data_IF_857761172995
#
_entry.id   IF_857761172995
#
_cell.length_a   1.000
_cell.length_b   1.000
_cell.length_c   1.000
_cell.angle_alpha   90.00
_cell.angle_beta   90.00
_cell.angle_gamma   90.00
#
_symmetry.space_group_name_H-M   'P 1'
#
loop_
_entity.id
_entity.type
_entity.pdbx_description
1 polymer ?
#
# COMPACT_ATOMS: atom_id res chain seq x y z
N UNK A 1 10.47 -40.04 35.23
CA UNK A 1 9.78 -41.27 33.96
C UNK A 1 8.22 -41.02 33.70
N UNK A 2 7.63 -40.28 33.08
CA UNK A 2 6.09 -40.29 32.63
C UNK A 2 6.07 -38.97 31.62
N UNK A 3 6.14 -39.49 30.16
CA UNK A 3 5.19 -38.75 29.28
C UNK A 3 3.75 -37.76 29.58
N UNK A 4 3.47 -36.43 29.00
CA UNK A 4 2.24 -36.57 28.69
C UNK A 4 1.92 -37.04 27.06
N UNK A 5 0.48 -37.57 27.06
CA UNK A 5 -0.19 -38.08 25.26
C UNK A 5 -0.69 -37.09 25.18
N UNK A 6 -0.69 -36.86 23.85
CA UNK A 6 -1.88 -35.88 23.27
C UNK A 6 -3.10 -36.93 23.01
N UNK A 7 -4.37 -35.83 22.75
CA UNK A 7 -5.44 -36.22 22.11
C UNK A 7 -6.40 -35.14 22.21
N UNK A 8 -7.00 -33.92 21.35
CA UNK A 8 -8.15 -34.01 21.52
C UNK A 8 -8.57 -32.83 20.63
N UNK A 9 -8.89 -32.77 19.45
CA UNK A 9 -9.00 -31.69 18.32
C UNK A 9 -10.65 -32.08 17.66
N UNK A 10 -11.56 -31.56 17.88
CA UNK A 10 -12.70 -32.20 17.39
C UNK A 10 -13.40 -31.10 17.14
N UNK A 11 -14.18 -30.53 16.11
CA UNK A 11 -15.44 -29.72 15.58
C UNK A 11 -15.34 -28.44 15.63
N UNK A 12 -15.72 -27.77 14.20
CA UNK A 12 -16.88 -26.93 14.13
C UNK A 12 -16.86 -27.14 12.53
N UNK A 13 -18.07 -27.69 11.83
CA UNK A 13 -17.88 -27.91 10.53
C UNK A 13 -19.49 -27.36 10.44
N UNK A 14 -20.24 -26.10 9.54
CA UNK A 14 -21.11 -25.53 8.85
C UNK A 14 -21.69 -25.16 7.83
N UNK A 15 -21.63 -26.38 6.59
CA UNK A 15 -23.45 -26.11 6.23
C UNK A 15 -23.47 -24.92 5.65
N UNK A 16 -23.81 -24.81 4.41
CA UNK A 16 -24.97 -24.33 3.69
C UNK A 16 -24.77 -25.00 2.14
N UNK A 17 -26.29 -25.30 1.77
CA UNK A 17 -27.03 -25.74 0.97
C UNK A 17 -27.46 -24.66 -0.61
N UNK A 18 -27.16 -25.17 -2.01
CA UNK A 18 -26.75 -24.52 -3.01
C UNK A 18 -28.44 -23.80 -2.91
N UNK A 19 -28.57 -22.80 -3.63
CA UNK A 19 -29.66 -22.04 -4.62
C UNK A 19 -29.23 -22.15 -6.09
N UNK A 20 -30.02 -21.96 -6.55
CA UNK A 20 -30.48 -22.34 -8.48
C UNK A 20 -30.32 -21.38 -8.99
N UNK A 21 -30.22 -20.86 -9.84
CA UNK A 21 -30.18 -19.94 -10.66
C UNK A 21 -30.45 -20.91 -12.65
N UNK A 22 -31.18 -20.61 -13.01
CA UNK A 22 -31.18 -21.03 -14.31
C UNK A 22 -30.79 -20.01 -15.08
N UNK A 23 -29.65 -21.00 -16.16
CA UNK A 23 -29.38 -19.86 -17.46
C UNK A 23 -30.77 -19.96 -18.29
N UNK A 24 -30.31 -18.40 -18.92
CA UNK A 24 -31.11 -17.88 -20.33
C UNK A 24 -29.78 -17.81 -21.21
N UNK A 25 -29.28 -18.12 -21.90
CA UNK A 25 -28.32 -17.98 -23.79
C UNK A 25 -29.43 -17.48 -24.28
N UNK A 26 -29.09 -16.14 -25.05
CA UNK A 26 -29.36 -16.29 -26.54
C UNK A 26 -28.47 -15.02 -26.61
N UNK A 27 -27.41 -15.47 -27.95
CA UNK A 27 -26.50 -14.72 -28.57
C UNK A 27 -27.08 -13.61 -29.77
N UNK A 28 -25.96 -13.82 -30.74
CA UNK A 28 -26.06 -11.47 -31.31
C UNK A 28 -27.02 -11.69 -32.64
N UNK A 29 -26.97 -10.45 -32.68
CA UNK A 29 -26.98 -9.91 -34.27
C UNK A 29 -26.87 -8.40 -34.25
N UNK A 30 -25.79 -8.37 -35.51
CA UNK A 30 -25.74 -6.95 -36.21
C UNK A 30 -26.08 -7.45 -37.64
N UNK A 31 -26.48 -6.21 -38.04
CA UNK A 31 -26.05 -6.01 -39.47
C UNK A 31 -25.21 -4.91 -40.11
N UNK A 32 -24.58 -5.27 -40.88
CA UNK A 32 -23.57 -4.28 -41.70
C UNK A 32 -24.74 -3.64 -42.76
N UNK A 33 -24.04 -2.71 -43.50
CA UNK A 33 -24.42 -1.96 -44.51
C UNK A 33 -23.08 -1.12 -45.13
N UNK A 34 -23.05 -1.16 -46.49
CA UNK A 34 -21.96 -1.04 -47.58
C UNK A 34 -21.55 0.02 -47.70
N UNK A 35 -19.98 0.25 -48.19
CA UNK A 35 -19.38 0.89 -49.27
C UNK A 35 -19.24 2.00 -50.19
N UNK A 36 -19.32 2.79 -50.23
CA UNK A 36 -18.74 3.72 -51.29
C UNK A 36 -17.26 4.07 -51.58
N UNK A 37 -16.69 3.72 -52.65
CA UNK A 37 -15.45 3.74 -52.72
C UNK A 37 -15.17 5.10 -53.68
N UNK A 38 -14.83 6.26 -53.66
CA UNK A 38 -14.24 7.70 -54.18
C UNK A 38 -13.03 7.60 -54.74
N UNK A 39 -11.69 7.37 -55.62
CA UNK A 39 -10.77 7.77 -56.21
C UNK A 39 -10.34 8.96 -55.90
N UNK A 40 -9.61 10.00 -55.25
CA UNK A 40 -8.52 11.19 -55.69
C UNK A 40 -7.28 10.83 -55.78
N UNK A 41 -7.07 10.79 -57.17
CA UNK A 41 -5.55 10.88 -57.24
C UNK A 41 -4.93 12.52 -57.00
N UNK A 42 -4.19 12.87 -56.27
CA UNK A 42 -3.55 14.06 -56.51
C UNK A 42 -1.79 13.96 -56.31
N UNK A 43 -1.25 14.19 -57.37
CA UNK A 43 0.11 14.44 -57.54
C UNK A 43 1.17 15.25 -56.38
N UNK A 44 2.27 14.18 -56.39
CA UNK A 44 3.16 14.74 -55.34
C UNK A 44 4.36 15.72 -56.46
N UNK A 45 4.06 17.39 -56.27
CA UNK A 45 4.91 18.12 -56.51
C UNK A 45 6.52 18.59 -55.68
N UNK A 46 7.33 18.21 -56.00
CA UNK A 46 9.00 17.78 -54.95
C UNK A 46 9.46 19.59 -55.68
N UNK A 47 9.77 20.23 -54.56
CA UNK A 47 10.07 21.10 -54.24
C UNK A 47 12.00 20.43 -53.70
N UNK A 48 12.79 21.76 -54.12
CA UNK A 48 14.10 21.60 -54.03
C UNK A 48 14.44 22.07 -52.62
N UNK A 49 15.45 21.67 -51.98
CA UNK A 49 16.16 22.07 -50.67
C UNK A 49 16.88 22.78 -50.75
N UNK A 50 17.45 23.69 -50.15
CA UNK A 50 18.37 24.72 -50.03
C UNK A 50 19.11 23.96 -49.30
N UNK A 51 20.55 24.00 -49.59
CA UNK A 51 21.60 23.70 -48.73
C UNK A 51 22.25 24.91 -48.28
N UNK A 52 22.72 25.16 -46.91
CA UNK A 52 23.80 26.29 -46.75
C UNK A 52 23.76 25.97 -44.70
N UNK A 53 25.04 26.30 -44.55
CA UNK A 53 25.67 25.87 -43.49
C UNK A 53 25.85 26.71 -42.05
N UNK A 54 25.34 26.04 -40.75
CA UNK A 54 26.12 26.62 -40.18
C UNK A 54 26.28 25.54 -38.40
N UNK A 55 26.99 25.29 -38.32
CA UNK A 55 27.24 24.59 -37.26
C UNK A 55 27.21 25.59 -35.84
N UNK A 56 26.30 25.92 -35.14
CA UNK A 56 26.28 26.18 -33.54
C UNK A 56 26.50 25.35 -33.08
N UNK A 57 27.87 25.26 -32.07
CA UNK A 57 27.85 24.15 -31.61
C UNK A 57 26.88 24.85 -29.67
N UNK A 58 25.34 24.29 -30.20
CA UNK A 58 24.40 24.33 -28.54
C UNK A 58 25.47 23.58 -27.67
N UNK A 59 26.04 24.58 -26.81
CA UNK A 59 26.38 23.66 -25.45
C UNK A 59 25.00 22.92 -24.99
N UNK A 60 24.59 21.53 -24.93
CA UNK A 60 23.10 21.38 -24.71
C UNK A 60 23.84 21.52 -22.75
N UNK A 61 22.84 22.65 -22.08
CA UNK A 61 22.73 22.59 -20.45
C UNK A 61 21.77 21.42 -21.04
N UNK A 62 22.26 20.50 -19.62
CA UNK A 62 21.51 19.13 -19.60
C UNK A 62 20.64 19.99 -18.47
N UNK A 63 19.67 20.67 -18.86
CA UNK A 63 18.19 21.29 -17.73
C UNK A 63 17.92 20.04 -17.04
N UNK A 64 18.32 19.77 -16.10
CA UNK A 64 18.28 18.78 -15.16
C UNK A 64 16.34 18.87 -15.06
N UNK A 65 15.85 18.04 -15.47
CA UNK A 65 13.87 18.02 -15.05
C UNK A 65 14.42 17.60 -13.60
N UNK A 66 13.85 18.80 -13.22
CA UNK A 66 13.32 18.71 -11.71
C UNK A 66 11.80 18.01 -11.39
N UNK A 67 11.72 16.92 -11.33
CA UNK A 67 10.51 16.29 -10.99
C UNK A 67 10.26 17.09 -9.42
N UNK A 68 9.70 18.02 -9.57
CA UNK A 68 9.05 18.73 -8.19
C UNK A 68 8.34 17.75 -7.30
N UNK A 69 8.87 17.38 -6.57
CA UNK A 69 8.02 16.02 -5.26
C UNK A 69 8.66 17.28 -4.08
N UNK A 70 7.83 18.00 -3.44
CA UNK A 70 8.01 18.54 -2.22
C UNK A 70 9.11 19.52 -2.21
N UNK A 71 9.85 20.26 -0.98
CA UNK A 71 11.05 20.91 -0.51
C UNK A 71 11.85 20.35 -1.02
N UNK A 72 13.35 20.92 -1.47
CA UNK A 72 14.86 20.06 -1.38
C UNK A 72 14.51 18.85 -0.25
N UNK A 73 15.44 17.97 -0.31
CA UNK A 73 15.62 16.70 1.01
C UNK A 73 16.60 17.80 1.54
N UNK A 74 16.58 17.70 2.89
CA UNK A 74 17.26 17.52 4.11
C UNK A 74 17.89 16.58 4.27
N UNK A 75 19.20 15.88 4.42
CA UNK A 75 19.52 14.74 4.49
C UNK A 75 19.99 14.26 6.19
N UNK A 76 19.55 13.38 6.49
CA UNK A 76 20.32 12.81 7.95
C UNK A 76 21.29 11.57 8.05
N UNK A 77 22.19 11.70 8.47
CA UNK A 77 22.81 10.60 8.53
C UNK A 77 22.18 9.93 9.68
N UNK A 78 21.74 8.17 8.57
CA UNK A 78 21.14 7.47 10.00
C UNK A 78 21.99 6.10 9.70
N UNK A 79 21.79 5.14 10.73
CA UNK A 79 22.13 3.64 11.12
C UNK A 79 20.99 2.71 11.00
N UNK A 80 21.10 2.00 10.36
CA UNK A 80 20.35 0.65 10.24
C UNK A 80 20.94 -0.57 11.49
N UNK A 81 20.09 -0.13 12.04
CA UNK A 81 19.90 -1.36 13.26
C UNK A 81 19.68 -2.65 12.98
N UNK A 82 18.41 -3.11 12.11
CA UNK A 82 18.01 -4.29 11.96
C UNK A 82 17.80 -4.53 10.29
N UNK A 83 18.10 -5.79 9.78
CA UNK A 83 17.64 -6.60 8.41
C UNK A 83 17.44 -7.60 8.49
N UNK A 84 16.16 -7.95 8.80
CA UNK A 84 15.84 -9.31 8.31
C UNK A 84 14.91 -9.76 7.30
N UNK A 85 14.48 -10.93 6.92
CA UNK A 85 13.27 -11.47 6.35
C UNK A 85 11.81 -10.86 6.34
N UNK A 86 10.99 -10.33 5.88
CA UNK A 86 9.63 -10.01 6.68
C UNK A 86 9.05 -10.77 6.00
N UNK A 87 8.89 -11.90 5.20
CA UNK A 87 7.62 -12.93 5.36
C UNK A 87 8.57 -14.23 4.74
N UNK A 88 8.15 -15.10 4.97
CA UNK A 88 8.33 -16.73 4.83
C UNK A 88 8.86 -16.99 3.10
N UNK A 89 8.45 -16.32 2.10
CA UNK A 89 9.56 -16.16 1.18
C UNK A 89 10.52 -15.80 0.62
N UNK A 90 10.86 -14.72 1.46
CA UNK A 90 12.10 -13.92 1.53
C UNK A 90 12.12 -12.82 0.75
N UNK A 91 10.33 -12.31 0.03
CA UNK A 91 10.47 -11.71 -0.93
C UNK A 91 10.59 -10.36 -0.60
N UNK A 92 9.97 -10.22 0.30
CA UNK A 92 10.32 -8.63 1.50
C UNK A 92 11.24 -8.84 2.52
N UNK A 93 11.84 -7.75 2.88
CA UNK A 93 12.84 -7.77 3.88
C UNK A 93 12.24 -6.16 5.12
N UNK A 94 12.38 -6.42 6.84
CA UNK A 94 11.93 -5.44 7.18
C UNK A 94 13.63 -4.99 7.93
N UNK A 95 13.51 -3.21 7.50
CA UNK A 95 14.41 -2.64 7.58
C UNK A 95 14.06 -2.12 8.83
N UNK A 96 14.87 -1.57 10.02
CA UNK A 96 15.06 -0.85 10.96
C UNK A 96 16.41 0.59 11.16
N UNK A 97 15.91 1.48 11.06
CA UNK A 97 16.71 2.51 10.85
C UNK A 97 16.41 3.44 12.24
N UNK A 98 17.81 3.98 12.77
CA UNK A 98 18.19 4.75 14.12
C UNK A 98 17.26 6.24 13.23
N UNK A 99 16.79 6.71 13.46
CA UNK A 99 16.02 8.24 13.16
C UNK A 99 16.69 8.97 13.96
N UNK A 100 17.46 10.37 14.24
CA UNK A 100 17.07 11.36 15.38
C UNK A 100 15.79 11.51 15.15
N UNK A 101 16.63 12.38 16.45
CA UNK A 101 14.88 12.75 17.55
C UNK A 101 14.39 14.03 16.88
N UNK A 102 14.53 14.57 16.09
CA UNK A 102 13.97 15.76 15.30
C UNK A 102 13.39 15.72 13.86
N UNK A 103 14.26 15.12 13.40
CA UNK A 103 13.59 14.06 11.89
C UNK A 103 12.52 13.20 12.17
N UNK A 104 12.23 12.39 13.36
CA UNK A 104 11.13 11.74 13.94
C UNK A 104 10.11 12.65 14.63
N UNK A 105 10.47 13.26 14.95
CA UNK A 105 9.51 14.69 15.74
C UNK A 105 8.21 14.98 14.23
N UNK A 106 8.65 14.96 13.11
CA UNK A 106 7.75 15.30 11.98
C UNK A 106 7.26 14.09 11.70
N UNK A 107 7.45 12.84 11.92
CA UNK A 107 6.27 12.09 11.84
C UNK A 107 5.22 11.93 12.98
N UNK A 108 4.03 12.10 12.69
CA UNK A 108 2.44 12.08 12.81
C UNK A 108 1.56 11.68 12.30
N UNK A 109 1.66 11.40 10.55
CA UNK A 109 0.27 10.93 9.92
C UNK A 109 0.92 9.50 9.53
N UNK A 110 0.18 8.56 9.91
CA UNK A 110 0.43 6.94 9.13
C UNK A 110 0.41 7.10 7.63
N UNK A 111 1.46 6.43 6.75
CA UNK A 111 1.69 6.71 5.59
C UNK A 111 2.31 7.80 4.93
N UNK A 112 3.29 8.83 5.89
CA UNK A 112 4.41 9.49 5.90
C UNK A 112 5.55 8.82 5.46
N UNK A 113 6.37 9.27 4.45
CA UNK A 113 7.32 8.41 3.66
C UNK A 113 8.87 9.26 4.13
N UNK A 114 9.77 8.89 3.94
CA UNK A 114 10.87 9.46 3.70
C UNK A 114 11.89 8.97 2.45
N UNK A 115 13.09 9.86 2.09
CA UNK A 115 13.96 9.48 1.05
C UNK A 115 14.95 8.44 1.72
N UNK A 116 15.90 7.48 0.73
CA UNK A 116 16.43 6.78 1.52
C UNK A 116 17.79 6.77 0.60
N UNK A 117 19.09 7.22 0.78
CA UNK A 117 20.10 6.92 0.18
C UNK A 117 21.15 6.21 0.50
N UNK A 118 22.27 5.53 -0.46
CA UNK A 118 23.59 4.99 0.51
C UNK A 118 24.24 6.54 0.92
N UNK A 119 25.18 6.70 1.83
CA UNK A 119 25.69 7.43 2.53
C UNK A 119 26.60 8.57 1.94
N UNK A 120 26.40 9.46 1.68
CA UNK A 120 28.00 10.01 1.41
C UNK A 120 27.44 10.16 -0.38
N UNK A 121 26.79 9.30 -1.05
CA UNK A 121 26.55 9.33 -2.42
C UNK A 121 25.31 10.75 -2.92
N UNK A 122 25.46 11.90 -3.41
CA UNK A 122 24.89 12.85 -3.32
C UNK A 122 24.16 12.58 -5.07
N UNK A 123 24.73 11.78 -5.86
CA UNK A 123 24.36 11.34 -7.33
C UNK A 123 23.55 10.08 -7.26
N UNK A 124 23.21 9.29 -6.02
CA UNK A 124 22.79 8.15 -5.97
C UNK A 124 21.39 8.59 -6.19
N UNK A 125 20.62 7.68 -6.85
CA UNK A 125 18.82 8.13 -6.87
C UNK A 125 18.16 6.82 -5.50
N UNK A 126 17.37 8.36 -4.69
CA UNK A 126 16.73 8.14 -3.80
C UNK A 126 15.53 7.19 -3.74
N UNK A 127 15.47 5.72 -3.26
CA UNK A 127 14.13 5.44 -2.56
C UNK A 127 13.30 6.07 -1.74
N UNK A 128 12.02 5.48 -1.97
CA UNK A 128 11.05 6.23 -1.10
C UNK A 128 10.37 4.87 -0.62
N UNK A 129 10.18 5.34 0.85
CA UNK A 129 9.93 4.29 1.69
C UNK A 129 8.87 4.91 2.75
N UNK A 130 7.97 4.52 2.86
CA UNK A 130 6.67 4.76 3.69
C UNK A 130 7.19 4.12 4.80
N UNK A 131 6.78 4.48 6.09
CA UNK A 131 7.50 4.48 7.34
C UNK A 131 6.42 2.93 7.46
N UNK A 132 6.47 2.30 8.27
CA UNK A 132 5.82 1.11 8.61
C UNK A 132 5.53 1.06 10.40
N UNK A 133 6.35 1.17 11.13
CA UNK A 133 6.15 1.34 12.50
C UNK A 133 5.12 2.82 12.60
N UNK A 134 4.56 2.87 13.47
CA UNK A 134 3.25 3.88 13.44
C UNK A 134 4.09 4.88 14.93
N UNK A 135 3.75 6.14 13.98
CA UNK A 135 3.94 7.61 14.94
C UNK A 135 3.70 7.56 16.29
N UNK A 136 5.06 7.91 17.18
CA UNK A 136 4.75 7.85 18.29
C UNK A 136 4.37 9.10 19.33
N UNK A 137 2.87 8.51 19.42
CA UNK A 137 1.85 9.88 19.81
C UNK A 137 2.01 10.17 21.06
N UNK A 138 3.04 11.30 21.72
CA UNK A 138 3.77 11.89 22.53
C UNK A 138 4.13 11.04 23.63
N UNK A 139 5.20 10.71 23.21
CA UNK A 139 6.37 10.21 23.85
C UNK A 139 6.67 11.74 24.87
N UNK A 140 6.21 10.63 26.47
CA UNK A 140 6.05 11.88 27.63
C UNK A 140 7.43 12.16 27.81
N UNK A 141 7.91 13.76 27.54
CA UNK A 141 9.10 14.70 27.27
C UNK A 141 10.04 14.69 28.64
N UNK A 142 9.84 13.49 29.07
CA UNK A 142 10.74 13.28 30.68
C UNK A 142 11.73 12.02 30.06
N UNK A 143 12.98 12.96 29.29
CA UNK A 143 14.32 12.25 29.47
C UNK A 143 13.91 10.98 28.19
N UNK A 144 13.03 11.38 26.75
CA UNK A 144 13.40 10.71 25.75
C UNK A 144 14.30 10.15 25.05
N UNK A 145 14.55 9.12 23.95
CA UNK A 145 15.58 8.77 23.59
C UNK A 145 16.06 9.67 22.28
N UNK A 146 17.62 9.76 22.61
CA UNK A 146 18.50 10.63 21.38
C UNK A 146 18.05 10.38 20.12
N UNK A 147 17.28 8.98 19.34
CA UNK A 147 16.85 8.85 18.55
C UNK A 147 15.99 7.69 18.75
N UNK A 148 14.82 7.52 17.36
CA UNK A 148 13.59 7.02 17.19
C UNK A 148 14.06 5.72 16.33
N UNK A 149 13.41 4.68 16.26
CA UNK A 149 13.40 3.43 15.47
C UNK A 149 12.78 3.87 14.36
N UNK A 150 12.17 4.00 13.12
CA UNK A 150 11.56 4.09 12.07
C UNK A 150 11.78 2.28 11.71
N UNK A 151 10.67 1.49 10.92
CA UNK A 151 10.96 0.17 10.20
C UNK A 151 10.23 0.64 8.96
N UNK A 152 10.98 0.07 8.38
CA UNK A 152 10.65 0.12 6.42
C UNK A 152 10.31 -1.55 6.36
N UNK A 153 9.19 -1.62 5.27
CA UNK A 153 8.88 -3.55 4.77
C UNK A 153 9.70 -2.78 3.35
N UNK A 154 10.74 -4.24 2.67
CA UNK A 154 10.90 -3.40 1.40
C UNK A 154 11.13 -4.73 0.84
N UNK A 155 10.12 -4.41 -0.34
CA UNK A 155 10.06 -5.18 -1.75
C UNK A 155 11.68 -5.75 -2.55
N UNK A 156 11.93 -7.13 -2.34
CA UNK A 156 13.17 -7.44 -3.61
C UNK A 156 12.86 -6.80 -4.99
N UNK A 157 13.84 -6.32 -5.13
CA UNK A 157 13.71 -6.40 -6.88
C UNK A 157 15.39 -5.91 -7.35
N UNK A 158 15.03 -5.86 -8.63
CA UNK A 158 16.54 -6.16 -9.15
C UNK A 158 17.64 -4.83 -9.16
N UNK A 159 16.87 -3.72 -8.62
CA UNK A 159 17.87 -2.31 -8.28
C UNK A 159 17.75 -1.39 -6.74
N UNK A 160 17.34 -2.80 -5.73
CA UNK A 160 17.58 -2.27 -4.15
C UNK A 160 18.08 -3.52 -3.61
N UNK A 161 18.64 -3.90 -4.45
CA UNK A 161 20.07 -5.36 -2.98
C UNK A 161 20.93 -4.23 -2.86
N UNK A 162 21.57 -3.26 -2.69
CA UNK A 162 22.19 -2.16 -1.91
C UNK A 162 21.43 -1.87 -0.37
N UNK A 163 20.20 -2.13 -0.44
CA UNK A 163 19.51 -1.37 0.80
C UNK A 163 18.66 -2.67 1.25
N UNK A 164 18.20 -3.49 0.48
CA UNK A 164 17.62 -5.18 0.81
C UNK A 164 18.44 -5.96 1.55
N UNK A 165 20.18 -6.13 1.20
CA UNK A 165 20.91 -6.70 1.99
C UNK A 165 21.74 -6.05 2.61
N UNK A 166 21.49 -4.71 2.87
CA UNK A 166 22.37 -4.00 3.86
C UNK A 166 22.86 -4.71 5.31
N UNK A 167 24.11 -4.49 5.26
CA UNK A 167 24.53 -4.98 7.06
C UNK A 167 23.93 -4.18 8.02
N UNK A 168 23.41 -4.61 9.43
CA UNK A 168 23.24 -4.00 10.42
C UNK A 168 24.40 -2.91 10.86
N UNK A 169 23.99 -2.03 11.36
CA UNK A 169 25.62 -0.96 11.72
C UNK A 169 25.94 -0.25 10.38
N UNK A 170 25.53 -0.37 8.89
CA UNK A 170 25.52 0.66 7.95
C UNK A 170 24.93 1.73 8.24
N UNK A 171 25.58 2.83 7.51
CA UNK A 171 25.01 4.19 7.73
C UNK A 171 24.07 4.34 6.31
N UNK A 172 23.35 5.23 6.24
CA UNK A 172 22.58 5.44 5.12
C UNK A 172 22.21 6.94 5.42
N UNK A 173 22.05 8.04 4.02
CA UNK A 173 21.33 8.91 4.37
C UNK A 173 19.88 9.19 4.51
N UNK A 174 19.11 9.55 4.90
CA UNK A 174 17.56 9.53 4.95
C UNK A 174 17.15 11.33 4.78
N UNK A 175 16.10 11.22 4.40
CA UNK A 175 15.60 12.55 4.40
C UNK A 175 14.63 13.10 5.56
N UNK A 176 13.82 14.58 5.61
CA UNK A 176 12.85 14.90 6.44
C UNK A 176 11.75 13.81 6.14
N UNK A 177 10.77 13.57 6.76
CA UNK A 177 9.63 13.83 6.72
C UNK A 177 8.53 13.89 5.51
N UNK A 178 8.28 13.12 4.86
CA UNK A 178 7.38 13.73 3.84
C UNK A 178 6.06 13.05 3.54
N UNK A 179 5.27 13.88 2.61
CA UNK A 179 4.03 13.36 2.45
C UNK A 179 3.25 13.46 3.53
N UNK A 180 1.30 14.05 3.16
CA UNK A 180 0.53 14.00 3.96
C UNK A 180 -0.28 12.89 4.70
N UNK A 181 0.24 11.62 4.26
CA UNK A 181 -0.21 10.30 4.94
C UNK A 181 -1.41 9.93 4.60
N UNK A 182 -2.40 9.09 5.35
CA UNK A 182 -3.13 9.05 5.70
C UNK A 182 -4.32 10.26 6.47
N UNK A 183 -4.94 11.08 5.89
CA UNK A 183 -5.43 12.20 6.63
C UNK A 183 -6.76 12.08 7.28
N UNK A 184 -6.54 10.99 8.41
CA UNK A 184 -7.91 10.40 9.08
C UNK A 184 -8.70 11.41 9.72
N UNK A 185 -7.68 11.96 10.74
CA UNK A 185 -8.40 13.56 11.48
C UNK A 185 -9.42 13.69 10.81
N UNK A 186 -8.74 14.26 9.37
CA UNK A 186 -9.82 15.26 8.72
C UNK A 186 -10.86 14.78 8.02
N UNK A 187 -10.36 13.64 7.21
CA UNK A 187 -11.87 13.04 6.55
C UNK A 187 -12.71 11.60 7.21
N UNK A 188 -12.30 11.73 8.50
CA UNK A 188 -12.99 10.83 9.28
C UNK A 188 -14.21 11.55 10.23
N UNK A 189 -13.84 12.50 10.45
CA UNK A 189 -14.08 13.75 11.60
C UNK A 189 -14.42 14.63 11.22
N UNK A 190 -13.79 15.72 10.35
CA UNK A 190 -13.90 16.54 9.76
C UNK A 190 -15.47 17.03 8.96
N UNK A 191 -16.36 16.46 8.90
CA UNK A 191 -17.70 16.64 8.20
C UNK A 191 -18.88 16.91 9.25
N UNK A 192 -19.18 18.36 9.66
CA UNK A 192 -19.49 18.54 10.86
C UNK A 192 -20.84 18.31 10.38
N UNK A 193 -21.55 18.75 9.45
CA UNK A 193 -22.76 18.08 9.20
C UNK A 193 -23.52 16.36 8.28
N UNK A 194 -22.25 15.64 8.67
CA UNK A 194 -22.30 14.24 7.88
C UNK A 194 -22.38 13.55 8.90
N UNK A 195 -22.80 12.50 8.62
CA UNK A 195 -22.26 10.86 9.71
C UNK A 195 -21.18 10.83 9.64
N UNK A 196 -20.73 10.40 11.10
CA UNK A 196 -19.78 10.04 11.92
C UNK A 196 -19.29 9.15 10.99
N UNK A 197 -17.88 8.87 10.29
CA UNK A 197 -17.32 7.29 9.69
C UNK A 197 -17.85 6.03 11.25
N UNK A 198 -18.26 5.44 10.40
CA UNK A 198 -18.83 4.19 11.40
C UNK A 198 -17.75 3.14 11.52
N UNK A 199 -17.44 2.63 10.36
CA UNK A 199 -16.63 1.60 9.45
C UNK A 199 -15.55 2.14 9.00
N UNK A 200 -14.63 1.02 9.00
CA UNK A 200 -13.03 1.38 7.95
C UNK A 200 -12.73 0.33 7.70
N UNK A 201 -12.46 0.57 6.26
CA UNK A 201 -11.68 -0.64 5.10
C UNK A 201 -10.80 -0.16 4.89
N UNK A 202 -9.84 -1.34 5.15
CA UNK A 202 -8.60 -0.91 4.87
C UNK A 202 -8.45 -1.95 3.61
N UNK A 203 -7.15 -1.68 2.72
CA UNK A 203 -6.96 -2.08 1.85
C UNK A 203 -5.67 -2.57 1.24
N UNK A 204 -4.58 -3.63 1.56
CA UNK A 204 -3.17 -3.87 1.29
C UNK A 204 -2.70 -4.40 0.61
N UNK A 205 -2.11 -4.53 -0.77
CA UNK A 205 -1.45 -5.40 -1.56
C UNK A 205 -0.44 -5.25 -1.53
N UNK A 206 0.65 -6.75 -1.22
CA UNK A 206 1.80 -6.81 -0.94
C UNK A 206 2.46 -5.49 0.41
N UNK A 207 3.52 -5.36 -0.21
CA UNK A 207 4.34 -3.84 0.49
C UNK A 207 3.12 -2.67 0.82
N UNK A 208 2.21 -2.55 0.14
CA UNK A 208 1.56 -1.72 0.73
C UNK A 208 0.63 -1.65 2.47
N UNK A 209 1.15 -3.35 2.81
CA UNK A 209 0.58 -3.12 4.11
C UNK A 209 1.73 -2.40 4.77
N UNK A 210 2.58 -2.10 4.53
CA UNK A 210 3.75 -1.18 5.62
C UNK A 210 3.18 -0.11 5.86
N UNK A 211 2.62 1.20 5.39
CA UNK A 211 1.31 2.12 6.00
C UNK A 211 0.23 1.55 6.29
N UNK A 212 -0.39 1.10 5.76
CA UNK A 212 -1.48 0.31 6.73
C UNK A 212 -1.39 -0.51 7.87
N UNK A 213 0.34 -1.36 8.20
CA UNK A 213 0.58 -1.42 9.24
C UNK A 213 0.60 -0.44 10.71
N UNK A 214 1.27 0.58 10.37
CA UNK A 214 1.07 2.03 10.60
C UNK A 214 0.12 2.28 10.75
N UNK A 215 -0.97 2.32 9.93
CA UNK A 215 -2.68 3.28 10.39
C UNK A 215 -3.02 2.39 11.77
N UNK A 216 -3.02 1.27 11.67
CA UNK A 216 -3.60 0.17 12.76
C UNK A 216 -2.88 -0.04 13.82
N UNK A 217 -2.02 -0.16 14.17
CA UNK A 217 -0.67 0.10 15.09
C UNK A 217 -0.61 1.54 15.82
N UNK A 218 -1.17 2.74 15.34
CA UNK A 218 -0.98 4.23 15.86
C UNK A 218 -2.29 4.18 16.61
N UNK A 219 -3.23 3.92 16.26
CA UNK A 219 -4.75 4.33 17.31
C UNK A 219 -5.29 5.49 16.27
N UNK A 220 -4.89 5.79 15.29
CA UNK A 220 -5.80 6.60 15.08
C UNK A 220 -6.66 7.45 14.76
N UNK A 221 -7.21 6.13 14.11
CA UNK A 221 -8.26 5.66 13.51
C UNK A 221 -9.53 5.25 14.50
N UNK A 222 -9.28 5.46 16.04
CA UNK A 222 -10.21 5.49 16.95
C UNK A 222 -10.79 3.88 16.74
N UNK A 223 -9.97 3.03 16.50
CA UNK A 223 -11.12 1.79 16.22
C UNK A 223 -10.70 1.26 17.89
N UNK A 224 -11.83 0.21 18.51
CA UNK A 224 -11.83 -0.13 20.15
C UNK A 224 -11.66 -1.85 19.62
N UNK A 225 -11.47 -2.20 20.75
CA UNK A 225 -11.73 -3.83 20.95
C UNK A 225 -13.02 -4.22 20.72
N UNK A 226 -13.70 -5.56 20.05
CA UNK A 226 -14.84 -5.95 20.20
C UNK A 226 -15.39 -6.27 21.91
N UNK A 227 -16.82 -5.49 21.37
CA UNK A 227 -17.47 -5.05 22.34
C UNK A 227 -17.11 -4.42 23.52
N UNK A 228 -16.66 -3.16 23.09
CA UNK A 228 -16.23 -1.77 23.37
C UNK A 228 -16.69 -0.84 22.99
N UNK A 229 -17.90 -1.23 22.07
CA UNK A 229 -18.22 0.08 21.10
C UNK A 229 -17.55 0.87 20.11
N UNK A 230 -17.57 1.36 19.12
CA UNK A 230 -16.83 2.28 18.48
C UNK A 230 -17.24 1.87 17.21
N UNK A 231 -15.70 2.11 16.16
CA UNK A 231 -15.72 2.19 14.50
C UNK A 231 -15.37 0.39 14.48
N UNK A 232 -16.02 0.23 13.48
CA UNK A 232 -15.55 -1.15 12.97
C UNK A 232 -14.65 -1.41 12.11
N UNK A 233 -13.28 -2.42 12.01
CA UNK A 233 -12.45 -2.04 11.11
C UNK A 233 -12.34 -3.68 10.48
N UNK A 234 -11.95 -3.32 8.96
CA UNK A 234 -12.53 -4.49 8.05
C UNK A 234 -10.71 -4.31 7.42
N UNK A 235 -9.45 -5.13 7.45
CA UNK A 235 -8.33 -5.29 6.51
C UNK A 235 -8.77 -6.14 5.58
N UNK A 236 -8.87 -6.04 4.03
CA UNK A 236 -8.47 -6.71 3.33
C UNK A 236 -7.13 -6.72 3.16
N UNK A 237 -6.36 -8.08 3.09
CA UNK A 237 -5.00 -7.52 2.45
C UNK A 237 -4.16 -8.79 1.37
N UNK A 238 -3.99 -8.41 0.65
CA UNK A 238 -3.97 -9.27 -1.03
C UNK A 238 -2.50 -9.28 -1.17
N UNK A 239 -2.09 -11.16 -1.23
CA UNK A 239 -0.52 -11.01 -1.48
C UNK A 239 -0.91 -12.42 -2.86
N UNK A 240 0.62 -12.49 -3.42
CA UNK A 240 0.25 -13.68 -4.40
C UNK A 240 -0.02 -15.21 -4.08
N UNK A 241 0.81 -15.51 -3.50
CA UNK A 241 0.95 -16.40 -2.27
C UNK A 241 0.81 -16.62 -0.82
N UNK A 242 0.46 -17.31 -0.18
CA UNK A 242 0.91 -17.18 1.67
C UNK A 242 2.17 -16.85 2.35
N UNK A 243 3.17 -17.32 1.46
CA UNK A 243 4.47 -17.56 2.05
C UNK A 243 4.93 -15.75 1.75
N UNK A 244 4.22 -15.02 0.86
CA UNK A 244 4.65 -13.60 0.44
C UNK A 244 3.78 -12.55 1.43
N UNK A 245 3.17 -13.17 2.42
CA UNK A 245 2.48 -12.55 3.44
C UNK A 245 2.90 -11.71 5.12
N UNK A 246 3.97 -10.50 4.79
CA UNK A 246 4.74 -9.97 5.99
C UNK A 246 3.34 -9.55 6.99
N UNK A 247 4.00 -9.76 8.30
CA UNK A 247 3.05 -9.83 9.34
C UNK A 247 2.33 -10.38 9.54
N UNK A 248 1.77 -11.37 9.11
CA UNK A 248 0.88 -12.33 9.10
C UNK A 248 0.78 -12.74 10.75
N UNK A 249 1.96 -12.94 11.47
CA UNK A 249 1.89 -12.79 12.87
C UNK A 249 1.40 -11.87 13.94
N UNK A 250 0.97 -10.93 13.32
CA UNK A 250 0.39 -9.85 13.85
C UNK A 250 -0.87 -10.15 13.85
N UNK A 251 -1.47 -10.76 12.64
CA UNK A 251 -3.05 -11.09 12.87
C UNK A 251 -3.98 -10.99 13.65
N UNK A 252 -3.66 -11.80 15.17
CA UNK A 252 -4.28 -11.92 16.04
C UNK A 252 -4.41 -11.22 16.83
N UNK A 253 -3.16 -10.32 16.78
CA UNK A 253 -3.10 -8.64 17.54
C UNK A 253 -3.85 -8.18 17.17
N UNK A 254 -4.01 -7.69 15.83
CA UNK A 254 -5.06 -6.63 14.95
C UNK A 254 -6.11 -7.53 15.21
N UNK A 255 -6.74 -8.21 15.45
CA UNK A 255 -8.47 -9.03 15.50
C UNK A 255 -8.33 -8.49 17.11
N UNK A 256 -7.79 -8.76 18.15
CA UNK A 256 -7.64 -8.53 19.24
C UNK A 256 -7.85 -6.82 19.46
N UNK A 257 -7.53 -6.22 18.73
CA UNK A 257 -7.42 -4.44 18.68
C UNK A 257 -8.97 -3.83 17.73
N UNK A 258 -9.96 -5.16 17.20
CA UNK A 258 -10.98 -4.66 16.83
C UNK A 258 -10.80 -4.52 15.32
N UNK A 259 -9.75 -5.02 14.65
CA UNK A 259 -9.12 -4.95 13.29
C UNK A 259 -9.90 -6.48 12.45
N UNK A 260 -10.69 -6.85 11.71
CA UNK A 260 -11.03 -8.18 11.28
C UNK A 260 -10.10 -8.21 9.88
N UNK A 261 -9.40 -9.22 10.13
CA UNK A 261 -8.43 -9.32 8.91
C UNK A 261 -8.84 -10.39 7.90
N UNK A 262 -8.88 -9.89 6.90
CA UNK A 262 -8.94 -10.53 5.39
C UNK A 262 -7.99 -10.84 4.79
N UNK A 263 -7.27 -12.28 4.95
CA UNK A 263 -5.90 -12.32 4.15
C UNK A 263 -6.43 -13.09 2.46
N UNK A 264 -6.32 -12.65 1.31
CA UNK A 264 -6.67 -12.67 -0.07
C UNK A 264 -5.15 -13.03 -0.82
N UNK A 265 -5.41 -14.53 -1.09
CA UNK A 265 -4.62 -14.86 -1.98
C UNK A 265 -4.94 -15.32 -3.39
N UNK A 266 -4.11 -14.78 -4.35
CA UNK A 266 -4.23 -14.43 -5.91
C UNK A 266 -3.88 -16.25 -6.35
N UNK A 267 -2.66 -16.64 -5.87
CA UNK A 267 -2.30 -17.83 -6.55
C UNK A 267 -1.73 -18.90 -5.69
N UNK A 268 -2.83 -19.20 -5.19
CA UNK A 268 -2.87 -20.60 -4.17
C UNK A 268 -2.26 -21.59 -4.90
N UNK A 269 -2.71 -21.77 -5.82
CA UNK A 269 -2.07 -22.96 -6.71
C UNK A 269 -0.43 -23.35 -6.43
N UNK A 270 0.50 -21.94 -6.57
CA UNK A 270 2.19 -21.88 -6.12
C UNK A 270 1.82 -21.93 -4.75
N UNK A 271 1.03 -22.46 -3.58
CA UNK A 271 1.72 -22.23 -2.48
C UNK A 271 1.95 -24.21 -1.89
N UNK A 272 2.96 -23.63 -1.32
CA UNK A 272 3.36 -25.01 -0.76
C UNK A 272 2.51 -25.95 0.54
N UNK A 273 1.83 -25.38 0.96
CA UNK A 273 0.27 -25.40 1.66
C UNK A 273 -0.57 -25.04 1.42
N UNK A 274 -2.00 -25.93 1.67
CA UNK A 274 -3.38 -26.05 1.02
C UNK A 274 -3.68 -24.47 1.42
N UNK A 275 -4.03 -23.15 0.76
CA UNK A 275 -4.98 -22.39 1.16
C UNK A 275 -6.27 -22.44 0.97
N UNK A 276 -6.49 -22.24 2.82
CA UNK A 276 -8.81 -22.31 3.05
C UNK A 276 -8.88 -21.16 2.92
N UNK A 277 -8.24 -20.19 2.92
CA UNK A 277 -8.53 -18.68 3.07
C UNK A 277 -9.37 -18.00 1.91
N UNK A 278 -9.70 -16.34 1.76
CA UNK A 278 -10.28 -15.93 0.36
C UNK A 278 -9.11 -16.37 -0.73
N UNK A 279 -9.65 -16.39 -1.79
CA UNK A 279 -8.97 -16.56 -3.17
C UNK A 279 -9.28 -15.41 -4.07
N UNK A 280 -8.07 -14.87 -5.39
CA UNK A 280 -8.11 -13.86 -5.91
C UNK A 280 -7.89 -12.55 -5.74
N UNK A 281 -8.80 -11.59 -5.63
CA UNK A 281 -7.85 -10.54 -5.58
C UNK A 281 -8.87 -9.40 -4.38
N UNK A 282 -8.20 -8.46 -3.75
CA UNK A 282 -8.68 -7.65 -2.61
C UNK A 282 -10.41 -7.07 -2.90
N UNK A 283 -10.34 -6.63 -3.98
CA UNK A 283 -11.45 -5.84 -4.59
C UNK A 283 -12.58 -7.15 -5.01
N UNK A 284 -12.25 -8.46 -5.49
CA UNK A 284 -13.12 -9.44 -5.28
C UNK A 284 -14.19 -9.97 -4.04
N UNK A 285 -13.29 -9.77 -2.86
CA UNK A 285 -13.11 -9.96 -1.54
C UNK A 285 -14.64 -8.91 -1.18
N UNK A 286 -13.89 -7.59 -1.52
CA UNK A 286 -15.06 -6.72 -1.42
C UNK A 286 -16.26 -6.47 -1.72
N UNK A 287 -16.86 -6.95 -3.52
CA UNK A 287 -17.42 -7.06 -4.25
C UNK A 287 -18.65 -8.43 -3.65
N UNK A 288 -17.89 -9.17 -3.45
CA UNK A 288 -18.66 -10.46 -2.19
C UNK A 288 -19.27 -9.64 -1.21
N UNK A 289 -18.09 -9.53 -0.24
CA UNK A 289 -18.81 -8.82 1.16
C UNK A 289 -19.81 -7.19 1.09
N UNK A 290 -19.67 -6.50 0.32
CA UNK A 290 -20.35 -5.75 0.29
C UNK A 290 -19.76 -4.34 0.67
N UNK A 291 -20.16 -2.77 0.79
CA UNK A 291 -19.57 -1.95 1.23
C UNK A 291 -21.04 -1.52 2.58
N UNK A 292 -20.44 -1.68 3.95
CA UNK A 292 -21.35 -1.45 4.34
C UNK A 292 -21.72 -0.10 4.70
N UNK A 293 -22.78 0.37 5.12
CA UNK A 293 -23.56 1.60 4.68
C UNK A 293 -22.53 3.06 4.32
N UNK A 294 -22.58 3.02 3.00
CA UNK A 294 -21.66 3.51 2.13
C UNK A 294 -20.85 5.07 2.77
N UNK A 295 -22.41 5.72 3.12
CA UNK A 295 -22.38 7.29 3.76
C UNK A 295 -21.71 7.46 4.88
N UNK A 296 -21.33 6.27 5.66
CA UNK A 296 -20.24 6.55 7.32
C UNK A 296 -19.72 5.70 7.26
N UNK A 297 -18.87 4.96 5.68
CA UNK A 297 -17.58 4.09 5.89
C UNK A 297 -16.65 5.10 5.12
N UNK A 298 -15.61 5.28 5.61
CA UNK A 298 -14.27 5.44 5.06
C UNK A 298 -12.60 4.32 4.61
N UNK A 299 -12.36 4.73 3.71
CA UNK A 299 -11.33 3.54 3.37
C UNK A 299 -9.60 4.41 3.10
N UNK A 300 -8.62 3.52 3.66
CA UNK A 300 -6.94 3.22 3.30
C UNK A 300 -6.84 2.52 2.41
N UNK A 301 -6.26 2.79 1.83
CA UNK A 301 -5.96 1.74 0.50
C UNK A 301 -4.38 1.93 -0.01
N UNK A 302 -3.48 1.22 0.10
CA UNK A 302 -2.03 1.55 -0.49
C UNK A 302 -1.74 0.03 -0.86
N UNK A 303 -0.80 0.17 -2.16
CA UNK A 303 -0.53 -1.13 -3.20
C UNK A 303 -0.70 -0.92 -4.46
N UNK A 304 -0.67 -2.16 -5.26
CA UNK A 304 -0.44 -1.73 -6.64
C UNK A 304 -1.64 -0.70 -7.34
N UNK A 305 -1.27 -0.42 -8.36
CA UNK A 305 -2.26 1.37 -8.83
C UNK A 305 -3.49 0.69 -9.25
N UNK A 306 -3.90 -1.24 -10.02
CA UNK A 306 -4.54 -1.59 -10.25
C UNK A 306 -5.97 -2.00 -9.48
N UNK A 307 -5.63 -2.41 -8.08
CA UNK A 307 -5.65 -2.78 -7.05
C UNK A 307 -6.66 -1.16 -6.63
N UNK A 308 -5.88 -0.28 -6.20
CA UNK A 308 -6.31 0.94 -5.80
C UNK A 308 -7.52 1.54 -6.54
N UNK A 309 -7.24 1.24 -8.28
CA UNK A 309 -8.43 1.93 -8.95
C UNK A 309 -9.08 1.17 -8.78
N UNK A 310 -9.52 0.07 -8.78
CA UNK A 310 -10.64 -0.97 -8.90
C UNK A 310 -11.38 -0.80 -7.21
N UNK A 311 -10.90 -0.56 -6.27
CA UNK A 311 -11.39 -0.33 -4.97
C UNK A 311 -11.98 0.80 -5.07
N UNK A 312 -11.18 1.99 -5.19
CA UNK A 312 -11.75 3.46 -5.26
C UNK A 312 -13.46 3.64 -6.23
N UNK A 313 -12.83 2.82 -7.23
CA UNK A 313 -14.60 2.69 -7.90
C UNK A 313 -15.65 1.98 -7.82
N UNK A 314 -15.23 0.63 -7.07
CA UNK A 314 -16.04 0.19 -6.32
C UNK A 314 -16.88 1.11 -4.87
N UNK A 315 -15.80 1.69 -4.25
CA UNK A 315 -15.95 2.52 -3.60
C UNK A 315 -17.61 3.44 -3.67
N UNK A 316 -16.70 3.88 -4.54
CA UNK A 316 -17.44 5.30 -5.15
C UNK A 316 -18.95 5.15 -5.83
N UNK A 317 -18.90 4.03 -6.76
CA UNK A 317 -20.14 2.85 -6.88
C UNK A 317 -20.98 3.22 -5.60
N UNK A 318 -20.39 2.45 -4.99
CA UNK A 318 -20.90 2.21 -3.66
C UNK A 318 -21.70 3.52 -3.23
N UNK A 319 -21.32 4.52 -2.95
CA UNK A 319 -21.29 6.03 -2.37
C UNK A 319 -20.83 6.00 -1.68
N UNK A 320 -19.41 5.75 -1.47
CA UNK A 320 -18.75 6.06 -0.62
C UNK A 320 -18.54 7.56 -0.86
N UNK A 321 -18.28 8.46 0.54
CA UNK A 321 -17.85 9.79 0.14
C UNK A 321 -16.34 10.10 -0.12
N UNK A 322 -16.29 10.90 -1.35
CA UNK A 322 -14.63 10.85 -1.86
C UNK A 322 -13.68 11.52 -1.10
N UNK A 323 -13.49 12.01 -0.09
CA UNK A 323 -12.79 12.78 0.45
C UNK A 323 -12.83 11.74 2.03
N UNK A 324 -13.71 10.77 2.06
CA UNK A 324 -13.23 9.00 2.77
C UNK A 324 -12.13 8.10 1.89
N UNK A 325 -11.53 8.06 1.03
CA UNK A 325 -11.56 7.33 0.42
C UNK A 325 -9.65 7.90 -0.07
N UNK A 326 -8.88 7.67 1.39
CA UNK A 326 -7.85 7.82 1.44
C UNK A 326 -6.62 7.19 0.79
N UNK A 327 -5.52 7.34 -0.05
CA UNK A 327 -4.86 6.57 -0.93
C UNK A 327 -3.60 6.61 -0.34
N UNK A 328 -2.14 6.20 -0.54
CA UNK A 328 -1.05 6.39 -0.27
C UNK A 328 -0.23 5.56 -1.52
N UNK A 329 0.64 6.09 -1.93
CA UNK A 329 1.69 5.53 -2.96
C UNK A 329 2.96 5.79 -2.62
#
# INVERSE_FOLDING_TARGET
MMKPSLSSLVVLAAALAPWNVEAFTVGPSSPSSKLYHADVTKTATTIPRPAFLSSVQQKRRSTAIFMGWGPDPIWSKCTISSNAPACPSASCVSVSVEIPADVAAEYKVPGQYVQVRPEGDDNAQPIFLAIASPPTAGADEAAGPTSTTFEFLIKKTDNNDWITDIAPSACVDVSQVLGNGFPTAENMEGFKYDFPTQNVLLFASGSGIAPIRAAIESGQMGVNPPGKGGRTARLYYGVSTPGDMPYAEKFAQWEMAGFQVVPVVSRPEDAKQEWLGRTGYVQNALEEDGVPVPRNSAALLCGVKGMVESVKDLLSNAGVFEGRIMTNF
#
